data_IF_610933137906
#
_entry.id   IF_610933137906
#
_cell.length_a   1.000
_cell.length_b   1.000
_cell.length_c   1.000
_cell.angle_alpha   90.00
_cell.angle_beta   90.00
_cell.angle_gamma   90.00
#
_symmetry.space_group_name_H-M   'P 1'
#
loop_
_entity.id
_entity.type
_entity.pdbx_description
1 polymer ?
#
# COMPACT_ATOMS: atom_id res chain seq x y z
N UNK A 1 -0.39 0.81 10.00
CA UNK A 1 0.81 1.48 9.79
C UNK A 1 2.23 0.21 10.40
N UNK A 2 1.62 -0.28 11.84
CA UNK A 2 2.69 -0.98 11.68
C UNK A 2 3.22 -2.18 10.94
N UNK A 3 1.88 -3.09 10.32
CA UNK A 3 2.57 -4.14 9.56
C UNK A 3 3.50 -3.66 7.91
N UNK A 4 3.58 -2.06 7.22
CA UNK A 4 4.24 -1.35 6.72
C UNK A 4 5.41 -1.26 7.06
N UNK A 5 5.65 -1.18 8.87
CA UNK A 5 6.93 -0.22 8.93
C UNK A 5 7.67 -1.38 9.32
N UNK A 6 7.33 -2.96 9.73
CA UNK A 6 7.45 -3.96 10.04
C UNK A 6 8.05 -4.64 8.47
N UNK A 7 7.38 -4.52 7.02
CA UNK A 7 7.83 -4.67 6.24
C UNK A 7 8.91 -3.88 5.35
N UNK A 8 8.82 -2.81 5.83
CA UNK A 8 10.00 -2.43 5.18
C UNK A 8 11.27 -2.66 5.80
N UNK A 9 11.13 -3.01 7.76
CA UNK A 9 12.23 -3.04 8.55
C UNK A 9 12.55 -4.53 8.26
N UNK A 10 11.92 -5.41 7.30
CA UNK A 10 12.32 -7.19 6.86
C UNK A 10 13.37 -6.65 5.93
N UNK A 11 12.54 -5.74 4.76
CA UNK A 11 13.22 -5.67 3.31
C UNK A 11 14.99 -4.87 4.35
N UNK A 12 14.77 -4.04 4.91
CA UNK A 12 16.41 -3.19 4.81
C UNK A 12 17.15 -4.57 5.40
N UNK A 13 16.87 -5.30 6.62
CA UNK A 13 17.73 -6.34 7.23
C UNK A 13 17.54 -7.30 6.51
N UNK A 14 16.76 -8.24 4.88
CA UNK A 14 17.05 -8.94 4.02
C UNK A 14 18.44 -8.37 3.42
N UNK A 15 18.72 -7.45 3.00
CA UNK A 15 19.17 -6.49 1.79
C UNK A 15 20.58 -6.63 2.89
N UNK A 16 20.41 -5.82 4.09
CA UNK A 16 21.88 -5.53 5.03
C UNK A 16 22.82 -7.08 5.30
N UNK A 17 21.87 -7.97 5.83
CA UNK A 17 22.48 -9.66 6.79
C UNK A 17 22.00 -10.45 6.23
N UNK A 18 21.28 -10.70 5.52
CA UNK A 18 20.70 -12.00 4.65
C UNK A 18 20.92 -12.79 3.16
N UNK A 19 21.98 -11.81 2.84
CA UNK A 19 22.24 -12.13 1.41
C UNK A 19 23.20 -13.63 1.61
N UNK A 20 24.02 -13.74 2.01
CA UNK A 20 24.84 -14.97 2.40
C UNK A 20 23.69 -16.08 2.95
N UNK A 21 22.49 -16.39 3.19
CA UNK A 21 21.35 -16.88 4.00
C UNK A 21 20.96 -16.97 2.60
N UNK A 22 20.31 -16.20 1.76
CA UNK A 22 19.22 -16.28 0.68
C UNK A 22 20.57 -17.17 -0.58
N UNK A 23 21.54 -16.72 -0.55
CA UNK A 23 22.64 -17.33 -1.90
C UNK A 23 22.75 -18.97 -1.41
N UNK A 24 22.99 -19.45 0.06
CA UNK A 24 22.87 -20.73 0.03
C UNK A 24 21.72 -21.94 -0.44
N UNK A 25 20.95 -20.75 0.10
CA UNK A 25 19.20 -21.70 -0.42
C UNK A 25 19.26 -21.33 -2.01
N UNK A 26 19.68 -20.55 -2.69
CA UNK A 26 19.48 -20.52 -4.15
C UNK A 26 20.58 -21.29 -5.00
N UNK A 27 21.62 -21.54 -4.06
CA UNK A 27 22.62 -23.07 -4.48
C UNK A 27 21.63 -24.35 -4.19
N UNK A 28 21.28 -24.43 -2.91
CA UNK A 28 20.38 -25.66 -2.64
C UNK A 28 19.24 -26.33 -3.94
N UNK A 29 18.29 -24.86 -4.13
CA UNK A 29 17.24 -25.02 -4.79
C UNK A 29 18.43 -25.98 -6.54
N UNK A 30 19.25 -24.78 -7.24
CA UNK A 30 19.63 -24.61 -8.39
C UNK A 30 20.36 -26.36 -8.35
N UNK A 31 20.82 -27.24 -7.34
CA UNK A 31 21.47 -28.15 -7.09
C UNK A 31 20.80 -28.76 -7.16
N UNK A 32 19.33 -29.01 -6.78
CA UNK A 32 18.19 -29.78 -6.48
C UNK A 32 17.93 -29.87 -8.09
N UNK A 33 18.12 -29.08 -8.84
CA UNK A 33 17.17 -28.87 -10.17
C UNK A 33 18.18 -29.17 -11.15
N UNK A 34 19.46 -29.58 -10.98
CA UNK A 34 20.25 -30.05 -11.91
C UNK A 34 20.46 -28.41 -13.18
N UNK A 35 20.51 -27.48 -12.03
CA UNK A 35 20.67 -26.24 -12.29
C UNK A 35 22.49 -25.63 -12.39
N UNK A 36 23.11 -25.30 -13.62
CA UNK A 36 24.78 -25.19 -13.34
C UNK A 36 24.82 -23.62 -12.50
N UNK A 37 25.58 -23.72 -11.73
CA UNK A 37 26.05 -22.66 -10.83
C UNK A 37 27.02 -22.09 -11.31
N UNK A 38 27.30 -20.84 -11.52
CA UNK A 38 28.16 -20.01 -12.32
C UNK A 38 29.47 -19.79 -11.08
N UNK A 39 31.17 -19.69 -11.17
CA UNK A 39 31.57 -19.13 -10.70
C UNK A 39 31.79 -17.87 -10.16
N UNK A 40 31.50 -17.57 -8.85
CA UNK A 40 31.01 -16.54 -8.57
C UNK A 40 32.08 -15.25 -8.55
N UNK A 41 33.10 -15.94 -8.84
CA UNK A 41 34.47 -14.73 -9.24
C UNK A 41 35.11 -14.74 -10.79
N UNK A 42 33.98 -15.72 -11.60
CA UNK A 42 34.46 -15.00 -12.89
C UNK A 42 33.82 -14.24 -13.64
N UNK A 43 34.04 -13.26 -14.64
CA UNK A 43 33.34 -11.74 -14.94
C UNK A 43 31.96 -12.65 -16.11
N UNK A 44 31.08 -12.02 -15.89
CA UNK A 44 29.87 -11.72 -15.66
C UNK A 44 29.62 -11.30 -17.32
N UNK A 45 29.02 -12.54 -18.25
CA UNK A 45 28.74 -12.11 -19.47
C UNK A 45 27.32 -12.24 -20.08
N UNK A 46 26.65 -11.12 -20.10
CA UNK A 46 25.61 -11.04 -20.78
C UNK A 46 25.51 -11.72 -22.38
N UNK A 47 24.74 -13.02 -22.65
CA UNK A 47 24.56 -13.48 -24.03
C UNK A 47 25.72 -13.71 -24.42
N UNK A 48 25.38 -14.69 -26.13
CA UNK A 48 26.50 -15.18 -26.67
C UNK A 48 27.83 -14.81 -27.14
N UNK A 49 28.13 -12.89 -26.69
CA UNK A 49 28.99 -12.52 -27.67
C UNK A 49 30.05 -11.88 -26.44
N UNK A 50 30.83 -12.85 -26.21
CA UNK A 50 32.10 -12.27 -25.79
C UNK A 50 32.71 -10.95 -25.73
N UNK A 51 32.64 -10.29 -26.83
CA UNK A 51 32.80 -8.97 -27.09
C UNK A 51 31.61 -7.77 -26.32
N UNK A 52 31.22 -8.21 -25.11
CA UNK A 52 30.47 -7.37 -23.97
C UNK A 52 30.95 -8.31 -22.75
N UNK A 53 32.01 -7.98 -22.32
CA UNK A 53 32.34 -8.50 -20.70
C UNK A 53 32.17 -7.02 -19.91
N UNK A 54 31.59 -7.44 -18.94
CA UNK A 54 31.72 -6.66 -18.23
C UNK A 54 32.74 -6.60 -17.15
N UNK A 55 33.44 -5.51 -16.62
CA UNK A 55 34.51 -6.08 -15.42
C UNK A 55 34.19 -6.48 -14.26
N UNK A 56 33.18 -6.75 -14.17
CA UNK A 56 31.93 -7.78 -12.87
C UNK A 56 32.19 -8.88 -12.67
N UNK A 57 32.37 -9.01 -11.36
CA UNK A 57 31.95 -10.51 -11.08
C UNK A 57 30.48 -11.08 -10.93
N UNK A 58 30.36 -12.20 -11.04
CA UNK A 58 28.64 -12.77 -11.10
C UNK A 58 28.45 -12.83 -9.79
N UNK A 59 29.64 -12.42 -8.54
CA UNK A 59 28.63 -12.41 -7.34
C UNK A 59 28.10 -10.87 -7.17
N UNK A 60 28.88 -9.76 -7.92
CA UNK A 60 29.02 -8.00 -7.66
C UNK A 60 27.30 -8.36 -8.43
N UNK A 61 27.40 -9.23 -10.02
CA UNK A 61 25.90 -9.24 -10.71
C UNK A 61 24.66 -8.77 -9.70
N UNK A 62 24.74 -10.30 -9.69
CA UNK A 62 23.60 -11.00 -8.38
C UNK A 62 23.29 -9.83 -7.15
N UNK A 63 24.51 -9.51 -6.47
CA UNK A 63 24.21 -9.33 -4.89
C UNK A 63 23.63 -7.48 -5.72
N UNK A 64 24.54 -6.78 -5.96
CA UNK A 64 24.81 -5.49 -6.33
C UNK A 64 23.59 -4.90 -7.10
N UNK A 65 23.73 -4.88 -8.73
CA UNK A 65 23.14 -5.25 -9.51
C UNK A 65 21.54 -5.48 -9.60
N UNK A 66 21.35 -6.59 -8.71
CA UNK A 66 19.79 -7.61 -8.90
C UNK A 66 19.28 -7.00 -7.91
N UNK A 67 20.40 -8.25 -6.68
CA UNK A 67 19.49 -8.21 -5.03
C UNK A 67 18.98 -6.92 -4.78
N UNK A 68 19.84 -5.85 -4.16
CA UNK A 68 19.97 -4.76 -3.89
C UNK A 68 19.20 -3.63 -4.16
N UNK A 69 19.11 -3.91 -5.63
CA UNK A 69 18.45 -3.32 -6.59
C UNK A 69 16.84 -3.12 -6.37
N UNK A 70 16.73 -4.59 -6.65
CA UNK A 70 15.16 -5.25 -6.14
C UNK A 70 14.69 -4.50 -4.73
N UNK A 71 15.59 -4.83 -3.65
CA UNK A 71 15.02 -4.45 -2.71
C UNK A 71 14.83 -2.93 -2.55
N UNK A 72 16.37 -1.98 -2.74
CA UNK A 72 15.39 -0.46 -3.23
C UNK A 72 14.47 -0.26 -4.01
N UNK A 73 14.53 -0.89 -4.76
CA UNK A 73 13.23 -0.53 -5.58
C UNK A 73 11.96 -0.81 -4.66
N UNK A 74 11.35 -2.03 -4.19
CA UNK A 74 10.87 -2.19 -3.39
C UNK A 74 10.75 -1.20 -2.07
N UNK A 75 11.34 -1.03 -1.71
CA UNK A 75 11.59 0.05 -0.75
C UNK A 75 11.11 1.42 -0.95
N UNK A 76 11.55 2.06 -1.96
CA UNK A 76 11.00 2.93 -2.75
C UNK A 76 9.73 3.40 -2.99
N UNK A 77 9.09 2.18 -3.62
CA UNK A 77 8.03 2.18 -3.82
C UNK A 77 7.09 1.94 -2.89
N UNK A 78 7.66 1.72 -1.99
CA UNK A 78 6.81 1.39 -0.51
C UNK A 78 6.75 3.02 0.12
N UNK A 79 7.66 3.70 -0.36
CA UNK A 79 7.79 4.65 0.48
C UNK A 79 6.91 6.00 -0.18
N UNK A 80 7.17 6.47 -1.46
CA UNK A 80 6.19 6.67 -2.58
C UNK A 80 4.71 6.05 -2.44
N UNK A 81 4.21 5.28 -1.86
CA UNK A 81 3.06 5.28 -2.51
C UNK A 81 2.42 5.44 -0.79
N UNK A 82 3.06 5.10 0.11
CA UNK A 82 2.45 5.86 1.77
C UNK A 82 3.09 6.32 2.39
N UNK A 83 3.31 7.69 1.63
CA UNK A 83 3.76 8.88 1.75
C UNK A 83 2.82 8.88 3.44
N UNK A 84 3.27 10.41 3.68
CA UNK A 84 2.65 10.98 5.30
C UNK A 84 1.43 11.41 4.55
N UNK A 85 0.76 11.96 3.16
CA UNK A 85 -0.33 12.13 3.03
C UNK A 85 -1.67 11.01 3.25
N UNK A 86 -0.83 9.66 2.38
CA UNK A 86 -1.96 8.81 2.03
C UNK A 86 -1.79 7.87 3.06
N UNK A 87 -0.75 8.03 4.19
CA UNK A 87 -0.71 7.12 5.78
C UNK A 87 -1.73 8.12 6.26
N UNK A 88 -1.97 9.19 6.92
CA UNK A 88 -2.76 10.00 7.48
C UNK A 88 -4.53 9.65 6.69
N UNK A 89 -4.51 9.70 5.59
CA UNK A 89 -5.37 9.35 4.83
C UNK A 89 -6.16 7.83 4.94
N UNK A 90 -5.88 7.13 4.73
CA UNK A 90 -5.56 5.33 5.31
C UNK A 90 -5.91 5.68 6.68
N UNK A 91 -5.16 5.50 7.80
CA UNK A 91 -5.55 6.20 8.93
C UNK A 91 -7.30 6.29 9.52
N UNK A 92 -7.29 7.76 8.97
CA UNK A 92 -8.55 8.04 8.89
C UNK A 92 -9.47 7.67 8.66
N UNK A 93 -9.31 6.80 7.73
CA UNK A 93 -10.54 5.63 7.10
C UNK A 93 -10.53 4.93 8.03
N UNK A 94 -9.27 3.79 8.32
CA UNK A 94 -9.72 2.87 9.69
C UNK A 94 -10.21 3.61 10.64
N UNK A 95 -10.04 4.62 11.11
CA UNK A 95 -10.84 5.22 12.52
C UNK A 95 -12.00 5.46 12.01
N UNK A 96 -12.72 5.38 10.94
CA UNK A 96 -14.21 5.13 10.55
C UNK A 96 -14.79 3.81 10.83
N UNK A 97 -14.31 2.67 10.63
CA UNK A 97 -14.07 1.15 10.79
C UNK A 97 -15.24 1.02 11.88
N UNK A 98 -16.61 0.34 11.52
CA UNK A 98 -17.43 0.14 12.42
C UNK A 98 -17.00 -1.28 13.49
N UNK A 99 -16.40 -1.80 12.84
CA UNK A 99 -15.44 -3.00 13.90
C UNK A 99 -15.61 -2.76 15.31
N UNK A 100 -15.98 -4.10 15.81
CA UNK A 100 -15.82 -3.96 17.66
C UNK A 100 -16.38 -2.83 18.05
N UNK A 101 -17.63 -2.59 17.38
CA UNK A 101 -18.36 -1.17 17.93
C UNK A 101 -17.32 -0.01 17.86
N UNK A 102 -16.91 -0.05 16.91
CA UNK A 102 -15.74 1.36 16.52
C UNK A 102 -14.77 1.09 17.50
N UNK A 103 -13.75 0.44 17.92
CA UNK A 103 -12.75 0.22 18.71
C UNK A 103 -11.81 0.98 17.84
N UNK A 104 -11.73 1.61 16.89
CA UNK A 104 -10.57 2.18 16.40
C UNK A 104 -10.97 3.64 15.98
N UNK A 105 -12.02 4.02 16.50
CA UNK A 105 -12.42 5.29 16.51
C UNK A 105 -11.55 6.14 17.35
N UNK A 106 -10.98 7.19 15.94
CA UNK A 106 -9.72 8.37 16.36
C UNK A 106 -10.41 9.42 15.62
N UNK A 107 -10.95 10.73 16.67
CA UNK A 107 -11.62 11.84 15.83
C UNK A 107 -10.43 12.61 15.71
N UNK A 108 -9.35 12.41 16.06
CA UNK A 108 -8.02 13.69 15.71
C UNK A 108 -7.82 13.12 14.47
N UNK A 109 -7.50 11.83 13.89
CA UNK A 109 -7.38 10.93 12.57
C UNK A 109 -8.85 10.95 11.53
N UNK A 110 -10.18 11.17 12.06
CA UNK A 110 -11.16 11.71 11.18
C UNK A 110 -10.90 12.69 10.45
N UNK A 111 -11.35 13.44 11.67
CA UNK A 111 -10.65 15.45 11.37
C UNK A 111 -9.69 15.47 10.63
N UNK A 112 -8.18 14.98 10.29
CA UNK A 112 -7.38 15.27 9.77
C UNK A 112 -7.62 14.58 7.98
N UNK A 113 -8.37 13.26 8.01
CA UNK A 113 -9.23 12.81 6.42
C UNK A 113 -9.99 14.26 6.32
N UNK A 114 -10.92 14.39 7.15
CA UNK A 114 -11.62 15.63 5.91
C UNK A 114 -10.79 16.46 5.62
N UNK A 115 -9.93 17.12 6.42
CA UNK A 115 -9.13 18.45 5.86
C UNK A 115 -8.07 18.10 4.46
N UNK A 116 -7.85 16.80 4.23
CA UNK A 116 -7.76 16.54 2.85
C UNK A 116 -8.46 16.58 1.74
N UNK A 117 -9.65 16.89 2.04
CA UNK A 117 -10.98 17.00 1.04
C UNK A 117 -11.52 18.58 0.98
N UNK A 118 -11.23 20.14 0.71
CA UNK A 118 -11.09 21.38 0.90
C UNK A 118 -11.97 21.60 -0.13
N UNK A 119 -12.73 20.91 -1.13
CA UNK A 119 -13.38 21.14 -1.45
C UNK A 119 -14.91 20.71 -0.96
N UNK A 120 -14.77 19.89 -0.13
CA UNK A 120 -15.90 19.63 0.52
C UNK A 120 -16.11 19.87 1.92
N UNK A 121 -14.82 20.11 2.76
CA UNK A 121 -14.81 20.56 3.76
C UNK A 121 -14.57 21.72 4.27
N UNK A 122 -14.91 22.98 3.98
CA UNK A 122 -14.61 24.65 4.15
C UNK A 122 -14.03 24.33 5.86
N UNK A 123 -13.59 25.59 6.28
CA UNK A 123 -13.79 25.63 7.81
C UNK A 123 -14.88 25.36 8.72
N UNK A 124 -15.90 25.34 8.07
CA UNK A 124 -17.09 25.78 9.56
C UNK A 124 -17.71 24.14 9.12
N UNK A 125 -17.58 24.12 7.71
CA UNK A 125 -18.09 22.31 7.95
C UNK A 125 -16.66 21.60 8.67
N UNK A 126 -15.70 21.90 8.93
CA UNK A 126 -14.57 20.98 9.51
C UNK A 126 -15.32 21.05 10.80
N UNK A 127 -15.83 22.34 11.68
CA UNK A 127 -16.04 22.25 13.03
C UNK A 127 -17.30 22.17 13.10
N UNK A 128 -18.45 22.27 11.95
CA UNK A 128 -20.04 21.10 12.47
C UNK A 128 -19.34 19.23 12.23
N UNK A 129 -18.49 19.14 11.51
CA UNK A 129 -17.84 17.73 11.80
C UNK A 129 -17.43 17.21 12.98
N UNK A 130 -16.61 18.12 13.60
CA UNK A 130 -15.88 17.86 14.98
C UNK A 130 -17.40 17.31 15.90
N UNK A 131 -18.19 18.22 15.75
CA UNK A 131 -19.09 18.57 16.51
C UNK A 131 -20.13 17.12 16.54
N UNK A 132 -20.16 16.60 15.31
CA UNK A 132 -21.11 15.62 14.82
C UNK A 132 -20.64 14.30 15.33
N UNK A 133 -18.80 14.11 15.34
CA UNK A 133 -18.50 12.96 15.71
C UNK A 133 -18.54 12.71 16.81
N UNK A 134 -18.69 14.09 17.79
CA UNK A 134 -18.82 13.53 19.33
C UNK A 134 -20.09 12.90 19.40
N UNK A 135 -21.12 13.20 18.83
CA UNK A 135 -22.56 13.11 19.20
C UNK A 135 -22.92 11.51 18.05
N UNK A 136 -22.49 11.31 17.04
CA UNK A 136 -22.25 10.21 16.23
C UNK A 136 -22.06 9.20 16.99
N UNK A 137 -20.78 9.31 18.06
CA UNK A 137 -20.30 7.90 17.93
C UNK A 137 -20.82 7.32 19.58
N UNK A 138 -21.30 8.31 20.03
CA UNK A 138 -21.91 7.84 21.36
C UNK A 138 -23.26 7.20 21.00
N UNK A 139 -24.10 7.52 19.76
CA UNK A 139 -25.33 6.80 19.23
C UNK A 139 -25.11 5.32 19.21
N UNK A 140 -24.22 5.55 17.97
CA UNK A 140 -23.61 4.43 16.98
C UNK A 140 -23.32 3.47 18.41
N UNK A 141 -22.51 3.35 19.55
CA UNK A 141 -22.10 2.69 20.05
C UNK A 141 -23.42 2.84 21.20
N UNK A 142 -24.02 3.05 21.72
CA UNK A 142 -25.23 2.82 22.85
C UNK A 142 -26.60 3.56 22.38
N UNK A 143 -26.94 3.90 21.24
CA UNK A 143 -28.28 3.77 21.37
C UNK A 143 -28.93 3.05 20.17
N UNK A 144 -28.36 2.72 19.15
CA UNK A 144 -28.94 2.03 18.28
C UNK A 144 -28.16 0.78 17.83
N UNK A 145 -28.61 -0.60 18.37
CA UNK A 145 -28.06 -1.41 17.98
C UNK A 145 -27.71 -2.36 16.54
N UNK A 146 -28.53 -1.54 15.50
CA UNK A 146 -28.26 -1.76 14.70
C UNK A 146 -26.84 -1.13 14.29
N UNK A 147 -26.05 -0.25 14.76
CA UNK A 147 -24.22 -0.16 14.70
C UNK A 147 -23.90 -0.59 15.10
N UNK A 148 -24.16 -1.56 15.93
CA UNK A 148 -23.40 -3.18 16.70
C UNK A 148 -23.28 -4.19 15.57
N UNK A 149 -21.98 -4.88 15.56
CA UNK A 149 -21.34 -5.57 14.65
C UNK A 149 -21.44 -5.41 13.08
N UNK A 150 -21.31 -4.46 12.84
CA UNK A 150 -20.88 -3.96 11.40
C UNK A 150 -19.47 -4.66 10.73
N UNK A 151 -19.79 -4.87 10.00
CA UNK A 151 -18.21 -5.64 9.23
C UNK A 151 -17.74 -4.92 8.14
N UNK A 152 -17.80 -3.71 7.81
CA UNK A 152 -17.10 -2.81 7.66
C UNK A 152 -18.24 -1.70 6.69
N UNK A 153 -16.96 -0.17 6.22
CA UNK A 153 -17.58 0.70 6.11
C UNK A 153 -18.96 0.82 5.09
N UNK A 154 -19.04 0.15 3.93
CA UNK A 154 -20.46 -0.38 3.67
C UNK A 154 -21.85 -0.55 4.30
N UNK A 155 -21.41 -1.83 4.98
CA UNK A 155 -22.83 -1.48 6.20
C UNK A 155 -23.01 -0.67 6.85
N UNK A 156 -21.78 0.36 7.33
CA UNK A 156 -22.06 1.17 8.02
C UNK A 156 -23.14 2.78 7.33
N UNK A 157 -22.14 2.51 6.33
CA UNK A 157 -23.37 3.53 4.67
C UNK A 157 -24.77 3.41 5.08
N UNK A 158 -25.28 2.03 4.43
CA UNK A 158 -26.46 1.34 4.84
C UNK A 158 -26.97 1.65 5.97
N UNK A 159 -26.78 1.46 6.89
CA UNK A 159 -27.34 1.32 8.40
C UNK A 159 -27.79 3.31 8.31
N UNK A 160 -26.60 4.03 8.44
CA UNK A 160 -26.65 5.50 7.97
C UNK A 160 -27.71 5.53 7.42
N UNK A 161 -27.95 5.11 6.29
CA UNK A 161 -29.51 5.43 5.72
C UNK A 161 -30.52 4.96 5.56
N UNK A 162 -30.79 3.48 6.59
CA UNK A 162 -31.84 2.84 6.59
C UNK A 162 -32.57 3.33 7.98
N UNK A 163 -31.71 3.87 8.66
CA UNK A 163 -31.91 4.79 9.60
C UNK A 163 -32.31 6.04 10.54
N UNK A 164 -32.24 6.48 8.88
CA UNK A 164 -32.39 8.07 8.19
C UNK A 164 -31.41 9.55 9.45
N UNK A 165 -29.79 8.40 9.63
CA UNK A 165 -29.06 9.56 10.53
C UNK A 165 -28.50 9.86 9.34
N UNK A 166 -27.92 9.81 8.31
CA UNK A 166 -27.33 10.19 7.04
C UNK A 166 -27.87 11.82 7.00
N UNK A 167 -29.28 11.97 7.69
CA UNK A 167 -29.61 13.38 7.62
C UNK A 167 -29.18 14.33 8.59
N UNK A 168 -29.15 13.57 9.67
CA UNK A 168 -28.62 14.04 11.07
C UNK A 168 -27.40 14.42 11.29
N UNK A 169 -26.40 13.48 10.90
CA UNK A 169 -24.79 13.76 10.69
C UNK A 169 -24.30 13.47 9.25
N UNK A 170 -24.64 14.61 8.17
CA UNK A 170 -24.47 14.78 7.11
C UNK A 170 -23.36 14.46 7.23
N UNK A 171 -22.18 15.39 7.78
CA UNK A 171 -20.98 15.36 7.41
C UNK A 171 -20.14 14.22 7.78
N UNK A 172 -20.60 13.64 8.73
CA UNK A 172 -19.91 12.16 8.85
C UNK A 172 -20.46 11.34 7.74
N UNK A 173 -21.46 11.48 7.26
CA UNK A 173 -22.08 10.25 6.04
C UNK A 173 -21.57 10.90 5.03
N UNK A 174 -20.68 12.26 4.40
CA UNK A 174 -20.08 12.99 3.69
C UNK A 174 -18.81 11.92 3.37
N UNK A 175 -17.92 11.70 4.71
CA UNK A 175 -16.84 11.71 5.02
C UNK A 175 -16.96 9.41 4.42
N UNK A 176 -17.58 8.96 4.99
CA UNK A 176 -18.28 7.26 4.76
C UNK A 176 -18.52 7.60 3.12
N UNK A 177 -19.53 8.63 2.49
CA UNK A 177 -19.30 8.26 1.16
C UNK A 177 -17.62 8.31 0.33
N UNK A 178 -17.19 9.36 0.90
CA UNK A 178 -16.07 9.83 0.13
C UNK A 178 -14.76 8.65 0.63
N UNK A 179 -14.99 7.68 1.65
CA UNK A 179 -14.09 6.52 2.21
C UNK A 179 -14.63 4.79 1.16
N UNK A 180 -15.80 5.62 0.53
CA UNK A 180 -16.26 4.48 -0.38
C UNK A 180 -16.02 4.64 -1.83
N UNK A 181 -15.56 5.62 -2.05
CA UNK A 181 -15.44 6.27 -3.24
C UNK A 181 -13.82 5.97 -3.77
N UNK A 182 -12.99 6.36 -2.52
CA UNK A 182 -11.47 6.40 -2.90
C UNK A 182 -10.79 5.18 -3.67
N UNK A 183 -10.80 5.06 -4.68
CA UNK A 183 -10.55 3.80 -5.26
C UNK A 183 -8.62 3.35 -4.72
N UNK A 184 -8.50 2.62 -3.49
CA UNK A 184 -7.14 1.97 -3.07
C UNK A 184 -6.73 1.07 -4.17
N UNK A 185 -6.36 1.17 -5.18
CA UNK A 185 -6.64 0.76 -6.59
C UNK A 185 -5.74 1.82 -7.06
N UNK A 186 -4.66 2.16 -6.74
CA UNK A 186 -3.33 2.75 -7.44
C UNK A 186 -2.60 1.40 -8.29
N UNK A 187 -2.93 0.55 -7.97
CA UNK A 187 -2.29 -0.95 -8.81
C UNK A 187 -2.96 -1.30 -10.04
N UNK A 188 -4.30 -0.72 -10.19
CA UNK A 188 -5.05 -1.56 -11.37
C UNK A 188 -4.68 -0.90 -12.82
N UNK A 189 -4.60 0.66 -12.45
CA UNK A 189 -4.03 1.86 -13.28
C UNK A 189 -2.45 1.77 -13.47
N UNK A 190 -2.00 1.61 -12.96
CA UNK A 190 -0.79 1.27 -13.19
C UNK A 190 -0.18 0.07 -14.27
N UNK A 191 -0.76 -1.45 -13.43
CA UNK A 191 -0.39 -2.56 -14.30
C UNK A 191 -1.19 -2.11 -15.67
N UNK A 192 -2.08 -1.50 -15.99
CA UNK A 192 -2.27 -0.89 -17.40
C UNK A 192 -1.68 -0.44 -18.21
N UNK A 193 -1.06 1.07 -17.45
CA UNK A 193 0.11 1.65 -17.86
C UNK A 193 1.34 0.71 -18.53
N UNK A 194 1.60 -0.03 -17.68
CA UNK A 194 3.09 -0.95 -17.56
C UNK A 194 2.64 -1.89 -18.85
N UNK A 195 1.87 -2.53 -18.33
CA UNK A 195 1.08 -3.24 -19.99
C UNK A 195 1.60 -2.68 -21.08
N UNK A 196 0.55 -1.45 -21.75
CA UNK A 196 0.69 -1.08 -22.48
C UNK A 196 2.13 -0.16 -22.74
N UNK A 197 3.05 0.23 -22.04
CA UNK A 197 4.19 0.31 -22.03
C UNK A 197 5.20 -0.88 -22.52
N UNK A 198 4.92 -1.92 -22.13
CA UNK A 198 5.71 -3.29 -22.62
C UNK A 198 5.17 -3.36 -23.88
N UNK A 199 3.89 -3.58 -24.47
CA UNK A 199 3.41 -3.15 -25.74
C UNK A 199 3.64 -2.48 -26.69
N UNK A 200 3.68 -1.15 -26.57
CA UNK A 200 3.93 -0.10 -26.98
C UNK A 200 5.80 -0.17 -27.28
N UNK A 201 6.68 -0.14 -26.61
CA UNK A 201 8.23 -0.33 -26.54
C UNK A 201 8.53 -1.53 -26.84
N UNK A 202 8.66 -2.72 -26.44
CA UNK A 202 9.13 -4.35 -26.50
C UNK A 202 8.61 -4.84 -27.99
N UNK A 203 7.56 -4.67 -28.25
CA UNK A 203 6.85 -5.52 -29.53
C UNK A 203 7.44 -4.61 -30.71
N UNK A 204 7.70 -3.39 -30.66
CA UNK A 204 8.02 -2.56 -31.39
C UNK A 204 9.70 -2.11 -31.43
N UNK A 205 10.43 -2.67 -30.60
CA UNK A 205 12.36 -3.28 -30.81
C UNK A 205 12.43 -4.39 -31.12
N UNK A 206 11.34 -5.47 -31.04
CA UNK A 206 11.50 -6.35 -31.78
C UNK A 206 11.36 -6.75 -33.27
N UNK A 207 10.91 -6.04 -33.97
CA UNK A 207 11.06 -5.95 -35.56
C UNK A 207 12.41 -6.18 -35.85
N UNK A 208 12.91 -7.56 -35.26
CA UNK A 208 14.23 -7.61 -36.64
C UNK A 208 14.60 -8.83 -36.00
#
# INVERSE_FOLDING_TARGET
>A
MGMLDLAKKRLQKMREEEWDSLMEEVCSICSKHDIAIPNMDEDYVIGKSKRKRFEVSYLHHFRVEVFYVVIDLELQELNSRFDVVTSDLLLGMASLRPVDSFANFDKNKIMKLAKYYPSEFDENKLRELDFQLDSFIVYAQKCDSKFLNLKGIKDLARVMVETKVDQTWTHVYLLVKLTLIIPVDTASVERAFSSMKYIKNDLRNRMD
#
